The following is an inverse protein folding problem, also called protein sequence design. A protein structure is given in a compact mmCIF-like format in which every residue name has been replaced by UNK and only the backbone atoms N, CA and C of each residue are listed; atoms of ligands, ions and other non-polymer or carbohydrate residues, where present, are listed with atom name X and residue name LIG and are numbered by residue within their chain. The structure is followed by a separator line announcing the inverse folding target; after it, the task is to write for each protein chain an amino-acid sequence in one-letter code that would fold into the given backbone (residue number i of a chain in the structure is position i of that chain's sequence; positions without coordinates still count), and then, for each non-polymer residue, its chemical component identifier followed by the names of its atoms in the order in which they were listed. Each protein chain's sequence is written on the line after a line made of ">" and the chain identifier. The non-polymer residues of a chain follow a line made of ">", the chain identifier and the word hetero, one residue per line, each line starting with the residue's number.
data_IF_440252069977
#
_entry.id   IF_440252069977
#
_cell.length_a   1.000
_cell.length_b   1.000
_cell.length_c   1.000
_cell.angle_alpha   90.00
_cell.angle_beta   90.00
_cell.angle_gamma   90.00
#
_symmetry.space_group_name_H-M   'P 1'
#
loop_
_entity.id
_entity.type
_entity.pdbx_description
1 polymer ?
#
# COMPACT_ATOMS: atom_id res chain seq x y z
N UNK A 1 -13.44 -49.05 -3.45
CA UNK A 1 -11.92 -48.33 -3.23
C UNK A 1 -11.54 -47.46 -3.81
N UNK A 2 -11.68 -46.08 -4.33
CA UNK A 2 -12.06 -45.13 -3.69
C UNK A 2 -12.39 -44.07 -4.06
N UNK A 3 -13.45 -43.28 -3.91
CA UNK A 3 -13.88 -41.86 -4.48
C UNK A 3 -12.93 -40.86 -4.36
N UNK A 4 -12.10 -40.58 -5.28
CA UNK A 4 -10.95 -39.20 -4.93
C UNK A 4 -12.23 -37.92 -5.85
N UNK A 5 -12.97 -37.25 -4.73
CA UNK A 5 -13.06 -35.86 -5.33
C UNK A 5 -12.55 -34.89 -4.93
N UNK A 6 -11.98 -34.45 -5.80
CA UNK A 6 -11.04 -33.30 -6.08
C UNK A 6 -11.68 -31.86 -6.25
N UNK A 7 -12.17 -31.59 -5.49
CA UNK A 7 -13.59 -30.67 -5.10
C UNK A 7 -12.49 -29.42 -5.26
N UNK A 8 -12.40 -28.93 -6.93
CA UNK A 8 -12.45 -27.68 -7.18
C UNK A 8 -13.20 -26.67 -6.18
N UNK A 9 -12.46 -26.15 -4.87
CA UNK A 9 -12.86 -24.89 -3.88
C UNK A 9 -13.09 -23.85 -5.26
N UNK A 10 -14.44 -23.77 -5.38
CA UNK A 10 -14.57 -22.40 -5.87
C UNK A 10 -13.96 -21.32 -4.75
N UNK A 11 -13.19 -20.70 -5.08
CA UNK A 11 -12.44 -18.92 -4.30
C UNK A 11 -13.97 -18.49 -4.08
N UNK A 12 -14.51 -19.02 -3.15
CA UNK A 12 -15.89 -17.96 -2.94
C UNK A 12 -15.55 -16.22 -2.46
N UNK A 13 -15.82 -15.46 -3.28
CA UNK A 13 -16.23 -14.26 -3.35
C UNK A 13 -16.64 -13.61 -1.71
N UNK A 14 -15.30 -13.65 -0.74
CA UNK A 14 -15.27 -13.31 0.57
C UNK A 14 -13.83 -12.31 0.55
N UNK A 15 -12.89 -12.56 0.36
CA UNK A 15 -11.96 -11.91 0.34
C UNK A 15 -11.58 -10.67 0.15
N UNK A 16 -12.55 -10.22 -0.86
CA UNK A 16 -12.49 -8.21 -1.28
C UNK A 16 -12.35 -7.38 -0.02
N UNK A 17 -13.30 -7.29 1.05
CA UNK A 17 -13.71 -6.95 2.29
C UNK A 17 -12.23 -6.67 3.26
N UNK A 18 -11.44 -8.00 2.90
CA UNK A 18 -10.25 -7.63 4.01
C UNK A 18 -9.05 -6.96 3.05
N UNK A 19 -8.93 -6.82 2.04
CA UNK A 19 -8.09 -5.61 1.21
C UNK A 19 -8.20 -4.27 1.71
N UNK A 20 -7.24 -3.56 2.16
CA UNK A 20 -7.13 -2.34 1.78
C UNK A 20 -6.73 -1.55 0.89
N UNK A 21 -7.34 -0.70 0.20
CA UNK A 21 -6.29 -0.24 -0.95
C UNK A 21 -5.76 1.05 -0.43
N UNK A 22 -4.41 1.44 -1.07
CA UNK A 22 -3.99 2.69 -0.13
C UNK A 22 -3.32 3.35 -1.74
N UNK A 23 -3.53 4.83 -1.40
CA UNK A 23 -2.67 5.69 -2.80
C UNK A 23 -1.54 6.40 -2.06
N UNK A 24 -0.32 6.22 -2.13
CA UNK A 24 0.56 7.48 -1.90
C UNK A 24 1.35 7.92 -2.56
N UNK A 25 0.75 9.65 -2.28
CA UNK A 25 1.33 10.52 -3.07
C UNK A 25 2.80 11.36 -2.43
N UNK A 26 3.55 11.34 -3.17
CA UNK A 26 4.99 11.70 -2.86
C UNK A 26 5.07 12.97 -3.29
N UNK A 27 5.37 14.37 -2.55
CA UNK A 27 5.35 15.48 -2.93
C UNK A 27 6.21 16.40 -2.27
N UNK A 28 7.41 17.36 -3.33
CA UNK A 28 8.29 18.48 -2.66
C UNK A 28 7.44 19.73 -2.34
N UNK A 29 7.57 20.19 -0.81
CA UNK A 29 6.99 21.49 -0.98
C UNK A 29 7.49 22.84 -1.90
N UNK A 30 8.74 22.84 -2.04
CA UNK A 30 9.73 23.74 -2.73
C UNK A 30 9.67 23.70 -4.18
N UNK A 31 9.30 22.38 -4.72
CA UNK A 31 9.90 22.05 -6.24
C UNK A 31 8.58 21.27 -6.74
N UNK A 32 8.77 21.15 -8.39
CA UNK A 32 8.03 20.32 -8.83
C UNK A 32 8.10 18.58 -9.16
N UNK A 33 8.46 17.95 -8.07
CA UNK A 33 8.58 16.74 -7.52
C UNK A 33 7.37 16.21 -7.14
N UNK A 34 6.69 15.24 -7.43
CA UNK A 34 5.58 14.74 -7.59
C UNK A 34 5.11 13.16 -8.01
N UNK A 35 5.25 12.14 -6.84
CA UNK A 35 4.89 10.97 -7.59
C UNK A 35 3.85 10.18 -6.78
N UNK A 36 2.93 9.31 -7.55
CA UNK A 36 1.53 8.54 -7.08
C UNK A 36 2.36 6.66 -6.90
N UNK A 37 2.02 6.54 -6.20
CA UNK A 37 1.79 4.82 -6.04
C UNK A 37 0.56 4.26 -5.44
N UNK A 38 0.28 3.48 -6.10
CA UNK A 38 -0.83 2.47 -5.39
C UNK A 38 -0.31 1.23 -5.24
N UNK A 39 -0.66 0.91 -3.76
CA UNK A 39 -0.22 -0.15 -3.16
C UNK A 39 -1.88 -0.84 -2.81
N UNK A 40 -1.61 -2.24 -2.23
CA UNK A 40 -2.80 -2.91 -1.65
C UNK A 40 -2.46 -4.09 -0.76
N UNK A 41 -3.27 -4.33 0.47
CA UNK A 41 -2.66 -5.12 1.23
C UNK A 41 -3.48 -5.81 2.32
N UNK A 42 -3.52 -6.64 2.73
CA UNK A 42 -4.48 -7.15 4.20
C UNK A 42 -4.48 -6.35 5.13
N UNK A 43 -5.65 -5.93 5.66
CA UNK A 43 -5.41 -5.62 6.77
C UNK A 43 -4.98 -6.45 7.83
N UNK A 44 -4.71 -7.42 7.78
CA UNK A 44 -3.74 -8.11 8.96
C UNK A 44 -2.63 -7.77 9.07
N UNK A 45 -2.28 -7.25 7.77
CA UNK A 45 -0.50 -6.62 7.21
C UNK A 45 -0.62 -5.04 8.13
N UNK A 46 -1.41 -4.58 8.05
CA UNK A 46 -1.51 -3.43 8.19
C UNK A 46 -0.58 -2.60 9.49
N UNK A 47 0.00 -3.62 9.89
CA UNK A 47 0.86 -3.16 10.97
C UNK A 47 2.52 -2.86 10.53
N UNK A 48 2.71 -3.77 9.45
CA UNK A 48 4.15 -3.99 8.68
C UNK A 48 4.39 -2.49 7.90
N UNK A 49 2.78 -1.74 7.93
CA UNK A 49 2.87 -0.14 7.03
C UNK A 49 4.01 0.73 7.68
N UNK A 50 3.59 0.75 9.68
CA UNK A 50 4.12 1.82 10.00
C UNK A 50 5.72 1.71 9.64
N UNK A 51 6.86 0.46 9.80
CA UNK A 51 8.33 1.07 9.59
C UNK A 51 8.26 1.05 8.45
N UNK A 52 7.75 0.12 7.27
CA UNK A 52 8.23 0.85 5.98
C UNK A 52 7.58 2.37 5.32
N UNK A 53 6.86 3.02 6.30
CA UNK A 53 6.33 4.51 6.27
C UNK A 53 7.42 5.09 7.10
N UNK A 54 8.26 5.34 8.04
CA UNK A 54 9.27 5.65 8.87
C UNK A 54 10.34 5.84 7.57
N UNK A 55 10.81 5.27 6.76
CA UNK A 55 11.92 5.32 6.15
C UNK A 55 11.39 6.32 4.97
N UNK A 56 10.67 7.33 5.27
CA UNK A 56 9.61 8.47 4.43
C UNK A 56 10.02 9.48 4.74
N UNK A 57 10.61 9.51 6.32
CA UNK A 57 10.89 10.46 7.00
C UNK A 57 12.44 10.90 6.79
N UNK A 58 12.55 10.45 6.00
CA UNK A 58 14.25 10.70 6.18
C UNK A 58 14.53 11.31 4.56
N UNK A 59 13.36 11.24 3.12
CA UNK A 59 13.16 11.48 2.09
C UNK A 59 13.68 12.53 1.99
N UNK A 60 14.70 13.15 1.00
CA UNK A 60 14.80 14.19 0.63
C UNK A 60 14.29 14.47 -0.73
N UNK A 61 14.27 15.83 -1.24
CA UNK A 61 14.07 16.37 -2.61
C UNK A 61 15.72 16.22 -3.55
N UNK A 62 16.28 15.53 -4.68
CA UNK A 62 17.26 15.95 -4.97
C UNK A 62 17.45 16.90 -5.18
N UNK A 63 16.80 17.79 -5.90
CA UNK A 63 17.00 19.43 -6.30
C UNK A 63 16.51 20.43 -5.31
N UNK A 64 16.06 20.41 -4.22
CA UNK A 64 15.95 21.75 -3.13
C UNK A 64 16.40 20.87 -1.44
N UNK A 65 16.74 19.49 -1.46
CA UNK A 65 17.53 19.44 -0.29
C UNK A 65 16.16 19.37 0.92
N UNK A 66 15.05 19.68 0.57
CA UNK A 66 13.90 19.95 1.39
C UNK A 66 13.52 18.05 1.90
N UNK A 67 12.83 18.04 2.80
CA UNK A 67 11.90 16.62 3.17
C UNK A 67 10.83 16.90 2.14
N UNK A 68 10.47 15.39 1.79
CA UNK A 68 9.50 15.16 0.92
C UNK A 68 8.11 14.56 2.02
N UNK A 69 7.25 15.44 1.48
CA UNK A 69 5.76 15.32 1.94
C UNK A 69 5.25 14.33 1.49
N UNK A 70 4.54 13.14 2.47
CA UNK A 70 3.80 11.86 2.49
C UNK A 70 2.65 11.84 2.54
N UNK A 71 1.88 11.65 1.67
CA UNK A 71 0.06 11.67 2.23
C UNK A 71 -0.53 10.47 1.57
N UNK A 72 -0.74 9.53 2.41
CA UNK A 72 -1.72 8.66 1.91
C UNK A 72 -3.49 9.07 1.82
N UNK A 73 -3.21 8.01 1.23
CA UNK A 73 -5.24 8.23 0.52
C UNK A 73 -5.88 6.56 0.82
N UNK A 74 -6.26 6.26 2.11
CA UNK A 74 -6.62 5.01 1.91
C UNK A 74 -8.24 5.11 1.56
N UNK A 75 -8.49 4.54 0.60
CA UNK A 75 -9.50 3.89 -0.34
C UNK A 75 -10.64 2.80 0.92
N UNK A 76 -11.54 3.28 1.66
CA UNK A 76 -12.43 2.10 2.66
C UNK A 76 -13.59 1.59 2.40
#
# INVERSE_FOLDING_TARGET
>A
MEIDKTQEKSVEASEDYDLIKVRALITCPNGDYNKKFRNQFLRKDMRLLIPQLKVFDWLTCAACGELLDLNLEFNI
#
